data_IF_241462508700
#
_entry.id   IF_241462508700
#
_cell.length_a   1.000
_cell.length_b   1.000
_cell.length_c   1.000
_cell.angle_alpha   90.00
_cell.angle_beta   90.00
_cell.angle_gamma   90.00
#
_symmetry.space_group_name_H-M   'P 1'
#
loop_
_entity.id
_entity.type
_entity.pdbx_description
1 polymer ?
#
# COMPACT_ATOMS: atom_id res chain seq x y z
N UNK A 1 0.34 -13.54 6.59
CA UNK A 1 0.91 -12.31 6.77
C UNK A 1 1.57 -11.98 5.84
N UNK A 2 1.25 -10.70 5.19
CA UNK A 2 1.59 -10.63 4.20
C UNK A 2 2.00 -8.99 4.31
N UNK A 3 3.61 -8.52 3.92
CA UNK A 3 4.35 -7.30 3.81
C UNK A 3 4.19 -6.45 2.83
N UNK A 4 3.85 -4.93 2.96
CA UNK A 4 3.67 -5.03 1.61
C UNK A 4 4.25 -3.04 2.19
N UNK A 5 5.45 -2.57 0.53
CA UNK A 5 5.98 -1.13 1.41
C UNK A 5 5.05 -0.65 0.13
N UNK A 6 4.76 0.79 0.63
CA UNK A 6 4.46 1.66 -0.29
C UNK A 6 5.10 2.91 0.21
N UNK A 7 5.89 3.24 -1.41
CA UNK A 7 6.00 4.95 -1.29
C UNK A 7 4.91 5.66 -1.76
N UNK A 8 4.85 6.93 -1.29
CA UNK A 8 3.82 8.16 -1.48
C UNK A 8 4.24 9.11 -0.88
N UNK A 9 4.56 10.05 -2.07
CA UNK A 9 5.32 10.94 -1.96
C UNK A 9 4.12 12.06 -1.44
N UNK A 10 5.02 12.65 -0.10
CA UNK A 10 3.38 13.56 0.32
C UNK A 10 3.10 13.02 1.42
N UNK A 11 2.88 11.75 1.37
CA UNK A 11 2.47 11.45 2.84
C UNK A 11 2.94 12.00 4.34
N UNK A 12 4.20 12.51 4.25
CA UNK A 12 4.93 13.33 5.51
C UNK A 12 3.66 14.21 6.00
N UNK A 13 3.04 14.79 4.84
CA UNK A 13 2.17 16.14 5.50
C UNK A 13 1.17 15.55 6.74
N UNK A 14 1.31 16.35 7.53
CA UNK A 14 0.45 15.79 9.03
C UNK A 14 -1.15 15.45 8.56
N UNK A 15 -1.69 16.55 7.83
CA UNK A 15 -3.24 16.12 7.04
C UNK A 15 -3.37 14.76 6.96
N UNK A 16 -2.24 14.42 5.55
CA UNK A 16 -2.47 13.27 4.76
C UNK A 16 -2.33 11.81 5.58
N UNK A 17 -1.35 12.29 6.92
CA UNK A 17 -1.09 11.00 7.52
C UNK A 17 -2.46 10.79 8.54
N UNK A 18 -3.09 11.84 8.95
CA UNK A 18 -4.54 11.68 10.01
C UNK A 18 -5.38 11.16 8.87
N UNK A 19 -5.63 11.41 7.49
CA UNK A 19 -6.75 11.28 6.94
C UNK A 19 -6.49 9.57 6.46
N UNK A 20 -5.25 9.07 6.19
CA UNK A 20 -4.35 7.85 5.68
C UNK A 20 -5.01 6.78 7.20
N UNK A 21 -4.74 7.27 8.33
CA UNK A 21 -5.22 6.42 9.94
C UNK A 21 -6.79 6.48 9.44
N UNK A 22 -7.64 7.62 9.70
CA UNK A 22 -8.76 6.77 9.40
C UNK A 22 -9.77 6.07 8.11
N UNK A 23 -8.68 5.97 6.87
CA UNK A 23 -8.89 5.18 6.11
C UNK A 23 -8.59 3.65 6.73
N UNK A 24 -7.13 3.32 6.28
CA UNK A 24 -6.60 2.44 7.27
C UNK A 24 -7.33 1.68 8.18
N UNK A 25 -7.02 2.32 9.25
CA UNK A 25 -7.09 1.59 10.62
C UNK A 25 -9.17 1.09 10.53
N UNK A 26 -9.77 1.72 9.40
CA UNK A 26 -11.36 0.92 8.97
C UNK A 26 -10.92 -0.56 8.51
N UNK A 27 -9.79 -0.71 8.13
CA UNK A 27 -9.38 -2.09 7.95
C UNK A 27 -8.92 -3.43 8.97
N UNK A 28 -10.05 -3.94 9.21
CA UNK A 28 -9.45 -5.02 10.23
C UNK A 28 -8.48 -6.25 9.97
N UNK A 29 -7.11 -6.19 10.60
CA UNK A 29 -6.32 -7.19 10.94
C UNK A 29 -5.46 -6.61 9.49
N UNK A 30 -5.67 -5.04 9.10
CA UNK A 30 -3.93 -4.14 8.45
C UNK A 30 -3.55 -3.51 9.83
N UNK A 31 -2.05 -3.76 9.52
CA UNK A 31 -1.03 -2.89 10.61
C UNK A 31 -0.48 -1.48 9.41
N UNK A 32 -0.30 -0.62 10.13
CA UNK A 32 0.50 -0.20 9.10
C UNK A 32 1.89 1.02 9.80
N UNK A 33 2.53 1.33 9.26
CA UNK A 33 3.54 2.19 9.88
C UNK A 33 4.37 3.28 8.80
N UNK A 34 4.08 4.64 8.78
CA UNK A 34 4.46 5.59 7.63
C UNK A 34 5.97 5.86 8.39
N UNK A 35 6.97 5.76 7.76
CA UNK A 35 7.94 6.28 7.32
C UNK A 35 7.95 7.86 6.95
N UNK A 36 8.20 8.76 7.97
CA UNK A 36 7.71 10.30 7.59
C UNK A 36 9.25 10.77 6.59
N UNK A 37 10.36 10.23 7.10
CA UNK A 37 12.08 10.38 6.22
C UNK A 37 11.64 10.16 4.92
N UNK A 38 11.16 8.70 4.54
CA UNK A 38 11.26 8.40 3.37
C UNK A 38 10.42 8.84 2.70
N UNK A 39 8.91 8.62 3.16
CA UNK A 39 7.49 8.67 2.83
C UNK A 39 7.35 7.55 2.34
N UNK A 40 7.58 6.62 2.91
CA UNK A 40 7.44 4.78 2.78
C UNK A 40 6.13 4.62 4.18
N UNK A 41 5.13 4.05 3.55
CA UNK A 41 3.94 3.14 4.02
C UNK A 41 4.33 1.74 4.00
N UNK A 42 4.85 1.42 5.86
CA UNK A 42 4.88 -0.27 5.69
C UNK A 42 3.49 -0.59 6.28
N UNK A 43 2.89 -1.91 5.63
CA UNK A 43 1.50 -2.51 5.62
C UNK A 43 2.07 -3.67 6.30
N UNK A 44 0.95 -4.28 6.93
CA UNK A 44 1.27 -5.74 7.46
C UNK A 44 0.00 -6.31 7.50
N UNK A 45 -0.39 -6.75 6.50
CA UNK A 45 -1.84 -7.77 6.62
C UNK A 45 -1.76 -9.31 7.54
N UNK A 46 -2.70 -9.50 8.05
CA UNK A 46 -2.92 -10.91 8.52
C UNK A 46 -3.07 -11.94 7.56
N UNK A 47 -3.91 -11.50 6.60
CA UNK A 47 -4.29 -12.13 5.23
C UNK A 47 -4.40 -11.35 4.13
N UNK A 48 -4.92 -11.94 3.29
CA UNK A 48 -5.63 -11.55 1.92
C UNK A 48 -6.71 -10.67 2.08
N UNK A 49 -7.32 -9.96 2.93
CA UNK A 49 -8.39 -8.84 3.22
C UNK A 49 -8.74 -8.16 2.17
N UNK A 50 -7.73 -7.09 1.71
CA UNK A 50 -7.65 -5.72 1.09
C UNK A 50 -6.85 -6.03 -0.51
N UNK A 51 -7.75 -5.58 -1.56
CA UNK A 51 -7.10 -5.92 -2.40
C UNK A 51 -5.78 -4.72 -3.06
N UNK A 52 -4.83 -5.04 -4.03
CA UNK A 52 -3.75 -4.00 -4.04
C UNK A 52 -4.78 -2.58 -4.90
N UNK A 53 -6.22 -3.03 -5.57
CA UNK A 53 -6.58 -2.04 -5.96
C UNK A 53 -7.45 -0.68 -5.17
N UNK A 54 -7.89 -1.47 -3.88
CA UNK A 54 -8.33 -0.46 -2.82
C UNK A 54 -7.38 0.22 -1.98
N UNK A 55 -6.30 -0.59 -2.03
CA UNK A 55 -5.03 0.07 -1.26
C UNK A 55 -4.42 1.52 -1.56
N UNK A 56 -4.25 0.84 -3.35
CA UNK A 56 -3.89 2.02 -4.12
C UNK A 56 -5.33 3.19 -4.92
N UNK A 57 -6.55 2.79 -4.48
CA UNK A 57 -7.58 3.74 -4.25
C UNK A 57 -7.72 4.69 -3.12
N UNK A 58 -7.27 4.28 -1.81
CA UNK A 58 -6.97 4.99 -0.70
C UNK A 58 -6.07 6.13 -0.44
N UNK A 59 -4.60 6.16 -1.14
CA UNK A 59 -4.07 6.65 -1.74
C UNK A 59 -4.43 8.08 -2.26
N UNK A 60 -4.95 7.57 -3.67
CA UNK A 60 -5.18 8.66 -5.02
C UNK A 60 -6.23 9.22 -4.05
N UNK A 61 -6.96 8.55 -2.90
CA UNK A 61 -8.19 9.61 -2.57
C UNK A 61 -7.58 11.45 -1.84
N UNK A 62 -6.72 10.38 -1.03
CA UNK A 62 -5.34 11.64 -0.53
C UNK A 62 -4.93 12.49 -1.64
N UNK A 63 -4.79 12.19 -3.04
CA UNK A 63 -4.11 13.25 -3.75
C UNK A 63 -2.44 12.55 -3.71
N UNK A 64 -2.58 11.45 -2.96
CA UNK A 64 -0.90 10.75 -3.15
C UNK A 64 -0.67 9.99 -4.25
N UNK A 65 0.18 9.72 -5.15
CA UNK A 65 0.52 8.79 -6.15
C UNK A 65 1.23 7.52 -5.43
N UNK A 66 0.81 6.90 -4.92
CA UNK A 66 1.09 5.56 -4.48
C UNK A 66 1.80 4.77 -5.46
N UNK A 67 3.60 4.30 -5.18
CA UNK A 67 4.23 3.19 -5.86
C UNK A 67 4.59 2.06 -4.94
N UNK A 68 4.05 0.87 -5.29
CA UNK A 68 4.55 0.15 -4.52
C UNK A 68 5.88 -0.99 -4.44
N UNK A 69 6.39 -0.69 -3.75
CA UNK A 69 8.22 -0.76 -3.78
C UNK A 69 8.26 -2.16 -2.90
N UNK A 70 9.48 -2.56 -3.13
CA UNK A 70 9.92 -4.32 -2.34
C UNK A 70 9.13 -5.61 -3.41
N UNK A 71 8.65 -6.49 -2.38
CA UNK A 71 8.05 -7.86 -2.74
C UNK A 71 6.81 -8.10 -2.97
N UNK A 72 6.11 -7.32 -3.71
CA UNK A 72 4.79 -7.73 -4.15
C UNK A 72 4.21 -8.65 -3.56
N UNK A 73 3.56 -9.55 -2.76
CA UNK A 73 3.36 -10.81 -2.61
C UNK A 73 1.91 -11.66 -3.68
N UNK A 74 2.60 -12.02 -4.31
CA UNK A 74 1.76 -13.25 -5.11
C UNK A 74 -0.17 -13.35 -5.16
N UNK A 75 -0.31 -13.13 -3.50
CA UNK A 75 -1.50 -12.65 -3.28
C UNK A 75 -2.31 -11.33 -3.24
N UNK A 76 -1.41 -10.74 -3.47
CA UNK A 76 -2.08 -9.21 -3.49
C UNK A 76 -1.82 -9.10 -5.29
N UNK A 77 -1.13 -9.75 -6.18
CA UNK A 77 -0.55 -9.14 -7.63
C UNK A 77 -2.08 -8.87 -7.96
N UNK A 78 -2.29 -7.91 -8.98
CA UNK A 78 -3.45 -7.98 -9.96
C UNK A 78 -2.96 -9.03 -11.10
N UNK A 79 -3.62 -10.39 -11.75
CA UNK A 79 -3.43 -11.12 -11.98
C UNK A 79 -3.32 -10.78 -14.24
N UNK A 80 -2.31 -9.88 -14.03
CA UNK A 80 -1.57 -9.03 -15.46
C UNK A 80 -0.38 -10.17 -15.75
N UNK A 81 -0.92 -11.39 -16.37
CA UNK A 81 -0.24 -12.18 -17.83
C UNK A 81 0.65 -11.34 -18.13
N UNK A 82 1.90 -10.89 -17.76
CA UNK A 82 2.85 -10.86 -18.35
C UNK A 82 4.52 -11.70 -18.42
N UNK A 83 4.33 -12.71 -18.42
CA UNK A 83 5.73 -13.46 -18.57
C UNK A 83 6.15 -13.18 -20.26
N UNK A 84 6.99 -12.67 -20.23
CA UNK A 84 8.12 -12.45 -21.60
C UNK A 84 8.99 -13.69 -21.96
N UNK A 85 8.87 -14.48 -22.74
CA UNK A 85 8.96 -16.03 -23.12
C UNK A 85 10.70 -15.66 -23.29
N UNK A 86 11.25 -16.75 -22.81
CA UNK A 86 12.49 -17.79 -22.86
C UNK A 86 12.83 -16.58 -24.72
N UNK A 87 14.06 -16.46 -24.95
CA UNK A 87 15.11 -16.93 -26.30
C UNK A 87 16.48 -17.16 -25.28
#
# INVERSE_FOLDING_TARGET
MLELEVYAAGVRDLNKILELDIELGAIAGLHYKVDRNHDIVYMELEAPIVTFREIRAVFRKLGLDPKFVGAIPAELRPKTKTQLLET
#
